data_IF_693756961682
#
_entry.id   IF_693756961682
#
_cell.length_a   1.000
_cell.length_b   1.000
_cell.length_c   1.000
_cell.angle_alpha   90.00
_cell.angle_beta   90.00
_cell.angle_gamma   90.00
#
_symmetry.space_group_name_H-M   'P 1'
#
loop_
_entity.id
_entity.type
_entity.pdbx_description
1 polymer ?
#
# COMPACT_ATOMS: atom_id res chain seq x y z
N UNK A 1 18.39 -35.35 10.54
CA UNK A 1 18.16 -35.30 11.76
C UNK A 1 18.03 -34.41 12.40
N UNK A 2 16.52 -33.89 12.56
CA UNK A 2 16.07 -32.27 13.48
C UNK A 2 16.80 -32.44 15.01
N UNK A 3 17.56 -31.86 15.13
CA UNK A 3 17.71 -32.41 16.39
C UNK A 3 16.89 -31.14 17.18
N UNK A 4 15.95 -31.53 18.00
CA UNK A 4 14.97 -31.05 18.94
C UNK A 4 16.08 -29.85 20.39
N UNK A 5 15.59 -29.30 20.10
CA UNK A 5 17.19 -28.36 21.20
C UNK A 5 15.67 -27.39 22.00
N UNK A 6 14.78 -27.90 22.83
CA UNK A 6 13.64 -27.28 23.27
C UNK A 6 14.26 -26.45 24.24
N UNK A 7 15.34 -25.63 24.62
CA UNK A 7 15.50 -24.60 25.17
C UNK A 7 15.57 -23.54 23.93
N UNK A 8 16.41 -24.10 23.17
CA UNK A 8 17.03 -22.81 22.01
C UNK A 8 15.44 -21.98 21.29
N UNK A 9 14.66 -23.17 21.68
CA UNK A 9 12.95 -22.68 21.04
C UNK A 9 12.42 -21.93 21.73
N UNK A 10 12.53 -22.29 22.74
CA UNK A 10 12.07 -21.91 24.02
C UNK A 10 12.44 -20.24 23.88
N UNK A 11 13.75 -20.02 23.83
CA UNK A 11 14.36 -18.59 24.17
C UNK A 11 13.99 -18.09 22.67
N UNK A 12 14.13 -18.72 21.07
CA UNK A 12 13.62 -18.21 20.07
C UNK A 12 12.07 -17.42 19.83
N UNK A 13 11.24 -18.63 21.01
CA UNK A 13 9.60 -17.99 20.83
C UNK A 13 9.46 -16.58 21.89
N UNK A 14 10.43 -16.54 23.02
CA UNK A 14 10.48 -15.17 23.73
C UNK A 14 10.92 -14.19 22.95
N UNK A 15 11.89 -14.19 22.08
CA UNK A 15 12.50 -13.37 21.45
C UNK A 15 11.65 -13.08 20.79
N UNK A 16 11.04 -13.61 19.66
CA UNK A 16 9.25 -13.29 19.06
C UNK A 16 8.55 -12.84 19.72
N UNK A 17 7.86 -13.28 20.69
CA UNK A 17 7.21 -12.63 21.60
C UNK A 17 7.42 -11.12 22.24
N UNK A 18 8.24 -10.96 22.33
CA UNK A 18 9.14 -9.71 23.07
C UNK A 18 8.58 -8.51 21.80
N UNK A 19 9.14 -8.87 20.79
CA UNK A 19 9.29 -8.08 19.15
C UNK A 19 8.24 -7.84 18.99
N UNK A 20 7.16 -8.84 18.81
CA UNK A 20 5.99 -8.51 18.45
C UNK A 20 5.04 -7.62 20.04
N UNK A 21 5.16 -7.37 21.01
CA UNK A 21 4.97 -6.78 22.16
C UNK A 21 5.45 -5.27 21.81
N UNK A 22 6.83 -5.10 21.28
CA UNK A 22 7.53 -4.11 20.74
C UNK A 22 6.83 -3.32 19.98
N UNK A 23 6.59 -3.93 18.53
CA UNK A 23 5.89 -3.57 17.42
C UNK A 23 4.67 -3.00 17.95
N UNK A 24 3.78 -4.19 18.32
CA UNK A 24 2.19 -3.72 18.61
C UNK A 24 2.03 -2.88 19.64
N UNK A 25 2.74 -2.32 20.54
CA UNK A 25 2.59 -1.25 22.10
C UNK A 25 2.30 0.31 20.93
N UNK A 26 2.66 0.79 20.31
CA UNK A 26 2.12 2.04 19.56
C UNK A 26 0.82 1.89 18.93
N UNK A 27 0.31 0.56 18.58
CA UNK A 27 -0.94 0.55 17.90
C UNK A 27 -2.20 0.01 19.40
N UNK A 28 -1.50 -0.33 20.38
CA UNK A 28 -1.97 -1.09 21.34
C UNK A 28 -2.39 0.87 22.20
N UNK A 29 -1.29 1.60 22.43
CA UNK A 29 -1.33 2.49 22.89
C UNK A 29 -2.53 3.70 22.04
N UNK A 30 -1.96 4.14 20.48
CA UNK A 30 -3.00 4.47 19.49
C UNK A 30 -4.39 4.22 20.26
N UNK A 31 -5.08 2.96 20.64
CA UNK A 31 -6.25 2.20 21.10
C UNK A 31 -6.57 2.92 21.84
N UNK A 32 -6.41 2.54 23.10
CA UNK A 32 -5.84 3.05 24.12
C UNK A 32 -6.61 4.45 24.47
N UNK A 33 -5.51 5.15 23.88
CA UNK A 33 -5.78 6.57 23.47
C UNK A 33 -7.24 7.02 22.72
N UNK A 34 -7.36 6.32 21.85
CA UNK A 34 -8.81 6.70 21.06
C UNK A 34 -10.03 6.41 22.06
N UNK A 35 -9.86 5.69 22.94
CA UNK A 35 -11.22 5.89 24.20
C UNK A 35 -11.39 6.95 25.03
N UNK A 36 -9.70 7.98 25.35
CA UNK A 36 -10.11 9.32 26.07
C UNK A 36 -10.25 10.27 25.94
N UNK A 37 -10.67 11.04 26.50
CA UNK A 37 -10.51 12.59 25.89
C UNK A 37 -8.96 13.15 25.52
N UNK A 38 -9.26 14.24 25.11
CA UNK A 38 -8.10 14.84 24.45
C UNK A 38 -7.25 15.91 25.83
N UNK A 39 -8.43 15.88 26.78
CA UNK A 39 -7.63 16.36 27.92
C UNK A 39 -6.95 15.26 28.51
N UNK A 40 -7.33 13.81 28.37
CA UNK A 40 -6.47 12.51 29.27
C UNK A 40 -5.38 12.89 28.21
N UNK A 41 -5.37 12.45 27.20
CA UNK A 41 -4.31 12.35 26.15
C UNK A 41 -3.19 12.93 26.65
N UNK A 42 -3.32 14.57 26.73
CA UNK A 42 -2.61 15.39 27.24
C UNK A 42 -1.67 15.57 28.32
N UNK A 43 -2.21 15.12 29.11
CA UNK A 43 -2.14 15.01 30.72
C UNK A 43 -1.12 13.92 31.06
N UNK A 44 -0.06 14.07 31.55
CA UNK A 44 0.64 13.06 32.45
C UNK A 44 -0.36 12.85 33.81
N UNK A 45 -0.07 11.50 34.62
CA UNK A 45 0.88 10.20 33.82
C UNK A 45 -0.33 10.21 32.45
N UNK A 46 0.15 9.11 31.66
CA UNK A 46 -1.07 8.61 30.35
C UNK A 46 -1.08 7.48 31.11
N UNK A 47 -2.51 6.83 31.19
CA UNK A 47 -3.30 5.77 31.32
C UNK A 47 -2.76 4.47 30.17
N UNK A 48 -2.50 3.26 30.72
CA UNK A 48 -2.38 2.16 29.84
C UNK A 48 -3.70 1.05 29.90
N UNK A 49 -4.84 1.80 30.19
CA UNK A 49 -6.17 1.55 29.94
C UNK A 49 -7.05 1.93 29.33
N UNK A 50 -7.81 1.40 28.29
CA UNK A 50 -8.89 2.03 28.11
C UNK A 50 -9.90 3.08 28.91
N UNK A 51 -9.99 4.14 28.41
CA UNK A 51 -11.32 5.05 28.84
C UNK A 51 -12.67 4.59 28.83
N UNK A 52 -13.30 5.05 28.78
CA UNK A 52 -14.77 4.79 29.27
C UNK A 52 -15.50 5.95 27.96
N UNK A 53 -14.67 6.60 26.83
CA UNK A 53 -15.56 7.48 26.01
C UNK A 53 -15.37 6.47 24.39
N UNK A 54 -14.71 5.35 24.56
CA UNK A 54 -14.52 4.64 23.37
C UNK A 54 -15.44 4.73 22.08
N UNK A 55 -16.83 4.54 22.59
CA UNK A 55 -18.08 4.49 21.93
C UNK A 55 -18.72 6.05 21.33
N UNK A 56 -18.30 6.52 22.52
CA UNK A 56 -18.75 8.21 22.08
C UNK A 56 -17.70 8.92 20.60
N UNK A 57 -16.20 8.69 21.43
CA UNK A 57 -15.31 9.39 20.28
C UNK A 57 -15.43 8.64 18.85
N UNK A 58 -15.56 6.98 18.94
CA UNK A 58 -15.98 6.78 17.24
C UNK A 58 -17.16 7.25 16.82
N UNK A 59 -18.29 6.99 17.54
CA UNK A 59 -19.21 7.64 16.66
C UNK A 59 -19.23 9.36 16.29
N UNK A 60 -18.76 10.40 17.55
CA UNK A 60 -18.52 11.20 17.18
C UNK A 60 -17.72 12.02 15.73
N UNK A 61 -16.39 10.83 15.52
CA UNK A 61 -15.54 11.31 14.72
C UNK A 61 -15.98 10.64 13.11
N UNK A 62 -16.72 9.57 13.25
CA UNK A 62 -17.53 9.15 12.06
C UNK A 62 -18.50 10.10 11.71
N UNK A 63 -19.53 10.78 13.10
CA UNK A 63 -20.89 11.33 12.56
C UNK A 63 -20.46 13.05 12.79
N UNK A 64 -19.54 13.50 12.16
CA UNK A 64 -19.26 14.83 11.93
C UNK A 64 -18.34 15.63 12.91
N UNK A 65 -17.27 14.45 14.06
CA UNK A 65 -16.32 15.47 14.25
C UNK A 65 -14.95 15.60 13.22
N UNK A 66 -14.70 14.79 12.79
CA UNK A 66 -13.80 15.27 12.11
C UNK A 66 -14.13 15.99 11.15
N UNK A 67 -15.08 16.09 10.07
CA UNK A 67 -15.69 17.10 9.42
C UNK A 67 -15.62 18.35 9.70
N UNK A 68 -16.18 18.74 10.96
CA UNK A 68 -15.98 20.25 11.57
C UNK A 68 -14.73 20.40 11.69
N UNK A 69 -12.95 19.85 11.92
CA UNK A 69 -12.27 20.18 12.12
C UNK A 69 -11.21 20.01 10.69
N UNK A 70 -11.37 19.11 9.50
CA UNK A 70 -10.56 19.14 8.59
C UNK A 70 -11.57 19.31 7.52
N UNK A 71 -13.16 19.85 7.32
CA UNK A 71 -13.65 20.25 6.23
C UNK A 71 -14.66 19.12 5.16
N UNK A 72 -14.16 18.11 5.95
CA UNK A 72 -14.43 17.08 5.09
C UNK A 72 -14.33 15.65 5.68
N UNK A 73 -15.87 14.62 5.60
CA UNK A 73 -16.11 13.62 6.56
C UNK A 73 -14.92 12.53 6.78
N UNK A 74 -14.97 12.02 7.47
CA UNK A 74 -13.71 10.41 7.60
C UNK A 74 -14.24 9.54 6.49
N UNK A 75 -15.61 9.09 6.28
CA UNK A 75 -15.62 8.31 5.32
C UNK A 75 -14.91 8.61 3.81
N UNK A 76 -15.45 9.68 3.29
CA UNK A 76 -14.47 10.68 2.18
C UNK A 76 -13.31 10.15 2.24
N UNK A 77 -12.56 10.53 3.27
CA UNK A 77 -10.94 10.43 3.33
C UNK A 77 -10.65 9.29 3.29
N UNK A 78 -11.40 8.15 4.03
CA UNK A 78 -11.07 6.58 3.67
C UNK A 78 -11.31 6.19 2.38
N UNK A 79 -12.37 6.98 1.81
CA UNK A 79 -12.80 6.27 0.57
C UNK A 79 -11.68 6.77 -0.62
N UNK A 80 -10.89 8.29 -0.26
CA UNK A 80 -10.43 8.58 -1.42
C UNK A 80 -9.29 7.54 -1.52
N UNK A 81 -8.86 7.47 0.07
CA UNK A 81 -7.49 6.95 0.08
C UNK A 81 -7.40 4.90 -0.34
N UNK A 82 -8.62 4.64 -0.32
CA UNK A 82 -8.36 3.26 -0.48
C UNK A 82 -8.78 3.40 -1.81
N UNK A 83 -9.57 4.31 -2.67
CA UNK A 83 -9.29 4.41 -4.35
C UNK A 83 -7.90 4.55 -4.72
N UNK A 84 -7.16 5.38 -4.21
CA UNK A 84 -5.89 5.84 -5.29
C UNK A 84 -5.09 4.63 -4.48
N UNK A 85 -5.32 3.82 -3.33
CA UNK A 85 -4.21 3.13 -3.01
C UNK A 85 -4.95 1.65 -3.76
N UNK A 86 -5.57 1.79 -4.46
CA UNK A 86 -6.37 0.41 -5.33
C UNK A 86 -5.75 0.57 -6.60
N UNK A 87 -6.10 2.06 -7.36
CA UNK A 87 -5.66 2.41 -8.56
C UNK A 87 -4.42 2.13 -8.85
N UNK A 88 -3.35 3.09 -7.69
CA UNK A 88 -2.17 2.30 -8.07
C UNK A 88 -1.21 0.90 -7.88
N UNK A 89 -2.31 0.42 -7.15
CA UNK A 89 -2.19 -0.96 -6.73
C UNK A 89 -1.94 -1.83 -7.99
N UNK A 90 -3.06 -1.63 -8.57
CA UNK A 90 -3.87 -2.18 -10.22
C UNK A 90 -2.85 -2.31 -11.15
N UNK A 91 -3.16 -0.78 -11.55
CA UNK A 91 -2.34 0.08 -12.32
C UNK A 91 -1.26 -0.40 -12.76
N UNK A 92 -0.35 -0.78 -11.81
CA UNK A 92 0.95 -0.98 -10.95
C UNK A 92 1.45 -2.34 -11.58
N UNK A 93 0.66 -3.21 -11.37
CA UNK A 93 0.43 -5.07 -11.70
C UNK A 93 0.04 -4.69 -13.64
N UNK A 94 -0.62 -4.13 -13.85
CA UNK A 94 -1.67 -4.34 -14.94
C UNK A 94 -0.03 -3.72 -15.85
N UNK A 95 -0.06 -2.80 -15.77
CA UNK A 95 1.66 -2.01 -16.66
C UNK A 95 2.56 -2.74 -16.77
N UNK A 96 2.78 -3.59 -15.07
CA UNK A 96 3.80 -4.19 -15.44
C UNK A 96 3.70 -5.52 -15.84
N UNK A 97 2.93 -6.03 -15.36
CA UNK A 97 2.53 -7.63 -16.53
C UNK A 97 2.63 -7.02 -17.91
N UNK A 98 2.46 -6.39 -18.26
CA UNK A 98 2.33 -6.57 -19.81
C UNK A 98 3.24 -6.07 -20.23
N UNK A 99 4.14 -5.14 -19.59
CA UNK A 99 6.00 -4.79 -19.88
C UNK A 99 6.23 -5.87 -20.12
N UNK A 100 6.65 -6.85 -18.95
CA UNK A 100 7.00 -7.94 -18.68
C UNK A 100 6.85 -9.12 -19.37
N UNK A 101 5.68 -9.09 -19.97
CA UNK A 101 4.90 -10.32 -21.15
C UNK A 101 5.69 -9.58 -22.02
N UNK A 102 5.54 -8.35 -22.73
CA UNK A 102 5.99 -8.01 -24.14
C UNK A 102 7.77 -8.25 -23.86
N UNK A 103 8.62 -7.75 -23.14
CA UNK A 103 10.03 -8.05 -22.93
C UNK A 103 10.30 -9.60 -23.24
N UNK A 104 9.81 -10.44 -22.25
CA UNK A 104 9.96 -12.12 -21.81
C UNK A 104 9.66 -12.45 -23.76
N UNK A 105 8.04 -12.70 -23.92
CA UNK A 105 7.79 -13.15 -25.05
C UNK A 105 7.70 -12.88 -26.54
N UNK A 106 7.88 -11.39 -26.38
CA UNK A 106 8.10 -10.80 -28.01
C UNK A 106 9.25 -10.68 -28.56
N UNK A 107 9.53 -10.35 -29.80
CA UNK A 107 10.96 -10.44 -30.29
C UNK A 107 10.57 -9.49 -31.24
N UNK A 108 11.24 -8.24 -30.61
CA UNK A 108 11.25 -6.53 -31.26
C UNK A 108 12.53 -6.07 -30.73
N UNK A 109 13.12 -5.12 -31.96
CA UNK A 109 14.51 -4.48 -31.64
C UNK A 109 14.72 -3.60 -30.31
N UNK A 110 15.53 -3.58 -29.65
CA UNK A 110 15.89 -3.20 -28.94
C UNK A 110 14.98 -3.18 -27.32
N UNK A 111 14.30 -4.69 -27.37
CA UNK A 111 13.30 -5.06 -26.19
C UNK A 111 14.69 -4.92 -24.57
N UNK A 112 15.77 -5.16 -25.23
CA UNK A 112 16.73 -5.35 -23.55
C UNK A 112 16.98 -3.60 -23.06
N UNK A 113 17.08 -2.75 -24.27
CA UNK A 113 17.61 -1.26 -24.15
C UNK A 113 15.98 -0.73 -23.52
N UNK A 114 15.00 -1.11 -23.87
CA UNK A 114 13.53 -0.53 -22.75
C UNK A 114 13.29 -1.31 -21.64
N UNK A 115 14.38 -2.44 -21.45
CA UNK A 115 14.63 -2.97 -20.58
C UNK A 115 15.31 -2.40 -19.30
N UNK A 116 16.22 -1.93 -19.58
CA UNK A 116 17.31 -1.73 -18.54
C UNK A 116 16.93 0.01 -18.95
N UNK A 117 16.30 0.05 -19.78
CA UNK A 117 15.64 1.76 -19.76
C UNK A 117 14.80 2.11 -18.41
N UNK A 118 13.83 0.93 -18.07
CA UNK A 118 13.00 0.85 -17.01
C UNK A 118 13.31 0.80 -15.84
N UNK A 119 14.33 -0.21 -16.14
CA UNK A 119 15.09 -0.65 -14.75
C UNK A 119 16.40 0.39 -13.83
N UNK A 120 16.72 1.37 -15.09
CA UNK A 120 17.25 2.60 -14.67
C UNK A 120 16.48 3.25 -13.66
N UNK A 121 15.24 3.19 -14.15
CA UNK A 121 14.08 4.48 -13.23
C UNK A 121 13.91 4.00 -11.81
N UNK A 122 14.50 2.80 -11.39
CA UNK A 122 14.15 2.36 -9.89
C UNK A 122 15.72 3.07 -8.69
N UNK A 123 16.69 3.66 -9.88
CA UNK A 123 18.03 4.35 -9.11
C UNK A 123 17.47 5.78 -8.84
N UNK A 124 16.71 6.19 -9.42
CA UNK A 124 16.49 7.74 -9.07
C UNK A 124 14.82 7.75 -7.85
N UNK A 125 15.62 8.42 -6.76
CA UNK A 125 15.09 8.79 -5.66
C UNK A 125 13.34 9.83 -6.51
N UNK A 126 12.27 9.25 -5.54
CA UNK A 126 11.02 9.37 -5.94
C UNK A 126 11.21 11.23 -5.46
N UNK A 127 12.00 12.00 -4.32
CA UNK A 127 11.98 13.55 -4.31
C UNK A 127 12.50 14.05 -5.65
N UNK A 128 13.50 13.68 -6.25
CA UNK A 128 14.36 14.03 -7.43
C UNK A 128 13.15 14.67 -8.92
N UNK A 129 12.40 13.60 -8.59
CA UNK A 129 11.41 13.71 -10.05
C UNK A 129 9.96 14.14 -9.68
N UNK A 130 9.55 14.51 -8.22
CA UNK A 130 8.50 14.87 -7.71
C UNK A 130 8.19 16.14 -8.03
N UNK A 131 8.99 17.45 -8.30
CA UNK A 131 8.37 18.99 -9.05
C UNK A 131 8.34 18.46 -10.47
N UNK A 132 8.94 18.06 -11.54
CA UNK A 132 8.92 18.17 -12.36
C UNK A 132 7.65 16.71 -13.03
N UNK A 133 7.36 16.06 -12.29
CA UNK A 133 6.16 15.19 -12.66
C UNK A 133 4.76 16.48 -11.66
N UNK A 134 5.09 16.71 -10.62
CA UNK A 134 3.76 17.85 -10.19
C UNK A 134 3.42 19.12 -11.45
N UNK A 135 4.48 19.60 -11.70
CA UNK A 135 4.41 20.71 -13.15
C UNK A 135 3.69 20.30 -14.19
N UNK A 136 4.17 18.43 -14.73
CA UNK A 136 3.31 17.72 -15.53
C UNK A 136 1.74 17.81 -15.19
N UNK A 137 1.45 17.61 -14.03
CA UNK A 137 -0.19 17.49 -13.19
C UNK A 137 -0.40 18.65 -13.53
N UNK A 138 0.27 19.96 -13.16
CA UNK A 138 -0.64 21.38 -13.19
C UNK A 138 -0.61 21.65 -14.69
N UNK A 139 0.38 21.42 -15.60
CA UNK A 139 0.13 21.79 -16.97
C UNK A 139 -1.51 20.79 -17.73
N UNK A 140 -1.84 19.35 -16.97
CA UNK A 140 -2.52 19.12 -17.56
C UNK A 140 -4.17 19.24 -17.19
N UNK A 141 -4.03 20.27 -16.07
CA UNK A 141 -5.20 20.26 -15.12
C UNK A 141 -5.95 19.26 -14.24
N UNK A 142 -4.63 18.45 -13.97
CA UNK A 142 -4.99 17.22 -13.07
C UNK A 142 -4.74 17.36 -11.60
N UNK A 143 -4.83 18.87 -10.91
CA UNK A 143 -4.83 18.65 -9.96
C UNK A 143 -6.23 18.51 -8.67
N UNK A 144 -5.99 18.36 -7.67
CA UNK A 144 -7.45 18.14 -7.20
C UNK A 144 -8.50 16.70 -7.77
N UNK A 145 -7.42 15.77 -8.76
CA UNK A 145 -8.19 14.67 -9.25
C UNK A 145 -7.66 13.33 -9.14
N UNK A 146 -8.25 12.30 -8.85
CA UNK A 146 -7.87 10.85 -8.85
C UNK A 146 -6.78 10.50 -10.05
N UNK A 147 -7.13 11.15 -11.08
CA UNK A 147 -6.35 11.02 -11.97
C UNK A 147 -4.91 11.66 -11.61
N UNK A 148 -4.59 12.75 -10.85
CA UNK A 148 -3.94 13.61 -10.76
C UNK A 148 -2.59 12.83 -9.61
N UNK A 149 -3.75 12.17 -8.51
CA UNK A 149 -3.06 11.37 -7.83
C UNK A 149 -2.33 9.96 -7.55
N UNK A 150 -3.23 9.05 -9.07
CA UNK A 150 -2.91 7.83 -8.98
C UNK A 150 -1.81 7.86 -10.36
N UNK A 151 -1.92 8.21 -11.46
CA UNK A 151 -1.37 8.20 -12.93
C UNK A 151 0.13 7.80 -12.65
N UNK A 152 0.73 9.25 -12.08
CA UNK A 152 2.16 9.52 -11.86
C UNK A 152 2.64 8.55 -11.61
N UNK A 153 1.57 7.92 -10.47
CA UNK A 153 2.45 6.48 -9.18
C UNK A 153 2.36 4.79 -10.06
N UNK A 154 1.62 4.86 -11.20
CA UNK A 154 1.05 3.38 -11.42
C UNK A 154 2.33 3.16 -12.69
N UNK A 155 3.39 3.65 -12.70
CA UNK A 155 4.85 3.12 -13.00
C UNK A 155 5.33 2.19 -12.29
N UNK A 156 5.83 1.08 -12.22
CA UNK A 156 6.68 0.48 -11.84
C UNK A 156 7.70 -0.46 -11.88
N UNK A 157 9.27 -0.27 -12.02
CA UNK A 157 10.32 -0.90 -12.47
C UNK A 157 10.57 -2.06 -11.32
N UNK A 158 10.07 -2.24 -10.35
CA UNK A 158 10.67 -2.92 -9.62
C UNK A 158 9.52 -4.04 -10.06
N UNK A 159 7.81 -3.68 -9.89
CA UNK A 159 6.69 -4.48 -10.52
C UNK A 159 7.33 -5.86 -11.70
N UNK A 160 7.77 -4.55 -12.70
CA UNK A 160 8.11 -5.34 -13.95
C UNK A 160 9.03 -6.29 -14.38
N UNK A 161 10.42 -6.02 -13.21
CA UNK A 161 11.47 -6.99 -12.99
C UNK A 161 10.71 -7.97 -12.51
N UNK A 162 10.26 -7.95 -11.14
CA UNK A 162 9.90 -9.21 -10.49
C UNK A 162 8.84 -10.12 -11.42
N UNK A 163 7.97 -9.83 -12.14
CA UNK A 163 6.85 -10.26 -13.43
C UNK A 163 8.13 -10.82 -14.29
N UNK A 164 9.35 -10.05 -14.31
CA UNK A 164 10.13 -11.16 -15.77
C UNK A 164 10.88 -11.50 -15.54
N UNK A 165 11.50 -11.63 -13.95
CA UNK A 165 12.12 -12.76 -13.44
C UNK A 165 11.72 -13.62 -13.28
N UNK A 166 9.83 -13.85 -13.19
CA UNK A 166 9.27 -14.94 -12.73
C UNK A 166 8.66 -15.63 -14.30
N UNK A 167 8.28 -15.02 -14.95
CA UNK A 167 8.32 -14.94 -17.01
C UNK A 167 9.28 -16.05 -17.29
N UNK A 168 10.76 -15.72 -17.06
CA UNK A 168 11.70 -16.48 -17.21
C UNK A 168 12.20 -17.82 -16.81
N UNK A 169 10.95 -18.35 -15.59
CA UNK A 169 11.34 -19.20 -14.99
C UNK A 169 9.86 -20.27 -16.03
N UNK A 170 9.26 -19.86 -16.45
CA UNK A 170 8.02 -21.03 -17.35
C UNK A 170 8.69 -21.49 -18.23
N UNK A 171 8.38 -22.79 -18.48
CA UNK A 171 9.18 -23.49 -19.55
C UNK A 171 8.64 -22.96 -20.95
N UNK A 172 9.23 -23.51 -21.89
CA UNK A 172 9.70 -22.89 -23.08
C UNK A 172 8.11 -24.55 -23.52
N UNK A 173 8.16 -25.27 -23.24
CA UNK A 173 7.13 -26.10 -23.70
C UNK A 173 5.70 -25.76 -23.55
N UNK A 174 5.49 -25.05 -22.63
CA UNK A 174 3.95 -24.19 -22.57
C UNK A 174 3.84 -23.41 -23.81
N UNK A 175 4.93 -22.62 -24.13
CA UNK A 175 4.90 -21.87 -25.32
C UNK A 175 4.78 -22.29 -26.49
N UNK A 176 5.19 -23.73 -26.97
CA UNK A 176 5.19 -24.37 -27.72
C UNK A 176 3.84 -24.90 -27.88
N UNK A 177 3.35 -25.33 -27.10
CA UNK A 177 2.48 -25.88 -26.98
C UNK A 177 1.26 -24.84 -27.56
N UNK A 178 1.22 -24.10 -26.79
CA UNK A 178 0.12 -23.03 -26.87
C UNK A 178 0.39 -21.81 -28.71
N UNK A 179 1.61 -22.30 -29.39
CA UNK A 179 1.62 -22.59 -30.76
C UNK A 179 0.76 -23.43 -31.46
N UNK A 180 0.70 -24.75 -31.20
CA UNK A 180 0.52 -26.19 -31.84
C UNK A 180 -0.98 -25.84 -31.63
N UNK A 181 -1.35 -25.58 -30.26
CA UNK A 181 -3.18 -25.28 -30.43
C UNK A 181 -3.11 -23.32 -31.44
N UNK A 182 -2.84 -23.26 -31.86
CA UNK A 182 -2.80 -22.06 -32.39
C UNK A 182 -3.41 -20.65 -31.52
N UNK A 183 -2.52 -20.93 -30.42
CA UNK A 183 -3.14 -20.02 -29.36
C UNK A 183 -2.50 -18.32 -29.92
N UNK A 184 -3.13 -17.49 -30.24
CA UNK A 184 -2.35 -16.28 -30.06
C UNK A 184 -1.91 -15.28 -28.95
N UNK A 185 -1.14 -14.53 -28.93
CA UNK A 185 -0.42 -13.72 -27.73
C UNK A 185 -1.77 -13.70 -26.44
N UNK A 186 -2.54 -12.91 -26.51
CA UNK A 186 -3.88 -12.37 -25.87
C UNK A 186 -4.23 -14.05 -25.11
N UNK A 187 -4.36 -14.70 -25.77
CA UNK A 187 -4.64 -15.94 -25.83
C UNK A 187 -3.92 -17.05 -24.81
N UNK A 188 -2.82 -17.20 -24.83
CA UNK A 188 -1.78 -17.55 -24.56
C UNK A 188 -1.61 -16.51 -22.82
N UNK A 189 -1.26 -15.42 -23.14
CA UNK A 189 -1.20 -14.72 -21.58
C UNK A 189 -2.67 -14.76 -20.91
N UNK A 190 -3.87 -14.64 -21.24
CA UNK A 190 -5.09 -15.26 -20.38
C UNK A 190 -5.58 -16.37 -20.07
N UNK A 191 -4.91 -17.42 -20.40
CA UNK A 191 -5.68 -18.72 -20.11
C UNK A 191 -4.69 -19.05 -19.74
N UNK A 192 -3.06 -18.82 -19.92
CA UNK A 192 -1.49 -19.78 -19.27
C UNK A 192 -1.35 -19.19 -18.57
N UNK A 193 -0.57 -17.72 -18.81
CA UNK A 193 0.18 -16.93 -18.23
C UNK A 193 -0.37 -16.76 -16.90
N UNK A 194 -1.63 -15.57 -16.95
CA UNK A 194 -2.27 -15.12 -15.97
C UNK A 194 -2.56 -16.10 -15.09
N UNK A 195 -2.85 -17.22 -15.14
CA UNK A 195 -3.26 -18.41 -14.35
C UNK A 195 -2.06 -18.52 -13.50
N UNK A 196 -1.18 -19.04 -14.26
CA UNK A 196 0.50 -19.56 -13.33
C UNK A 196 0.54 -17.90 -12.65
N UNK A 197 0.48 -16.52 -12.90
CA UNK A 197 1.07 -15.86 -12.23
C UNK A 197 0.36 -15.81 -10.93
N UNK A 198 -0.83 -16.25 -10.62
CA UNK A 198 -1.67 -16.07 -9.28
C UNK A 198 -1.22 -15.74 -8.22
N UNK A 199 -0.12 -16.41 -7.87
CA UNK A 199 0.59 -15.94 -6.65
C UNK A 199 1.44 -15.20 -6.46
N UNK A 200 2.33 -14.42 -7.81
CA UNK A 200 3.02 -13.47 -7.38
C UNK A 200 2.24 -11.86 -7.61
N UNK A 201 1.10 -12.10 -8.60
CA UNK A 201 0.51 -11.21 -8.59
C UNK A 201 -0.12 -10.78 -7.38
N UNK A 202 -0.40 -11.65 -6.39
CA UNK A 202 -1.30 -11.79 -5.19
C UNK A 202 0.02 -11.30 -3.93
N UNK A 203 1.30 -11.75 -4.04
CA UNK A 203 2.11 -11.06 -3.29
C UNK A 203 2.15 -9.91 -3.80
N UNK A 204 2.24 -9.25 -5.28
CA UNK A 204 2.70 -8.00 -5.46
C UNK A 204 1.76 -7.15 -5.13
N UNK A 205 0.50 -7.46 -4.94
CA UNK A 205 -0.58 -6.40 -4.99
C UNK A 205 -0.54 -5.59 -3.69
N UNK A 206 -0.14 -6.77 -2.60
CA UNK A 206 -0.06 -6.61 -1.11
C UNK A 206 1.21 -5.48 -0.84
N UNK A 207 2.18 -5.72 -1.65
CA UNK A 207 2.92 -4.75 -1.31
C UNK A 207 3.03 -3.72 -1.97
N UNK A 208 2.17 -3.65 -3.17
CA UNK A 208 1.83 -2.13 -4.19
C UNK A 208 0.42 -1.54 -3.37
N UNK A 209 -0.21 -2.19 -2.82
CA UNK A 209 -1.26 -1.55 -2.03
C UNK A 209 -0.96 -0.99 -0.56
N UNK A 210 0.13 -1.53 -0.26
CA UNK A 210 0.91 -0.70 1.46
C UNK A 210 1.14 0.26 0.64
N UNK A 211 2.18 0.22 -0.34
CA UNK A 211 2.55 1.41 -1.16
C UNK A 211 2.08 2.34 -1.31
N UNK A 212 0.88 2.47 -1.93
CA UNK A 212 -0.55 3.26 -2.50
C UNK A 212 -0.96 3.81 -1.10
N UNK A 213 -0.89 3.21 -0.14
CA UNK A 213 -1.98 2.94 1.21
C UNK A 213 -0.91 4.17 1.97
N UNK A 214 0.41 3.95 1.92
CA UNK A 214 1.17 4.80 2.81
C UNK A 214 1.79 6.11 2.00
N UNK A 215 1.19 6.54 0.62
CA UNK A 215 1.34 7.55 0.24
C UNK A 215 1.29 9.04 1.10
N UNK A 216 1.98 9.80 1.47
CA UNK A 216 1.78 11.08 2.11
C UNK A 216 2.17 12.59 1.54
N UNK A 217 3.63 12.52 0.59
CA UNK A 217 3.71 12.94 -0.33
C UNK A 217 3.43 13.97 -1.58
N UNK A 218 3.12 12.92 -2.01
CA UNK A 218 2.51 12.83 -3.34
C UNK A 218 1.46 13.87 -3.05
N UNK A 219 0.36 13.26 -2.45
CA UNK A 219 -1.47 13.85 -1.94
C UNK A 219 -0.93 15.47 -1.51
N UNK A 220 -0.17 15.61 -0.66
CA UNK A 220 0.42 16.90 0.03
C UNK A 220 0.15 17.79 -1.19
N UNK A 221 1.09 17.17 -2.44
CA UNK A 221 1.09 18.50 -3.07
C UNK A 221 0.12 18.13 -4.16
N UNK A 222 -0.38 17.16 -4.55
CA UNK A 222 -1.75 17.61 -5.60
C UNK A 222 -3.03 17.43 -5.01
N UNK A 223 -3.19 18.25 -3.50
CA UNK A 223 -4.87 18.09 -3.53
C UNK A 223 -4.55 19.21 -2.43
N UNK A 224 -5.41 20.46 -3.34
CA UNK A 224 -5.97 21.51 -2.52
C UNK A 224 -7.24 21.55 -1.36
N UNK A 225 -8.18 21.31 -2.47
CA UNK A 225 -9.52 20.87 -1.97
C UNK A 225 -9.47 19.65 -0.72
N UNK A 226 -10.15 19.65 -0.10
CA UNK A 226 -10.39 19.32 1.19
C UNK A 226 -11.22 17.77 1.06
N UNK A 227 -11.81 18.03 -0.18
CA UNK A 227 -12.77 16.72 -0.42
C UNK A 227 -11.72 15.58 -1.41
N UNK A 228 -10.82 15.92 -1.89
CA UNK A 228 -9.48 15.16 -2.59
C UNK A 228 -8.59 14.38 -1.49
N UNK A 229 -9.00 14.79 -0.21
CA UNK A 229 -7.45 14.56 1.00
C UNK A 229 -7.38 12.99 1.46
N UNK A 230 -6.63 12.61 0.95
CA UNK A 230 -6.53 11.19 1.93
C UNK A 230 -6.18 11.44 3.06
N UNK A 231 -6.66 10.47 3.89
CA UNK A 231 -6.56 9.98 5.49
C UNK A 231 -5.56 10.44 5.99
N UNK A 232 -4.14 10.15 5.38
CA UNK A 232 -3.16 10.90 6.29
C UNK A 232 -3.26 12.02 5.75
N UNK A 233 -3.53 13.23 4.66
CA UNK A 233 -3.67 14.45 4.91
C UNK A 233 -4.76 15.20 5.77
N UNK A 234 -5.55 14.09 5.90
CA UNK A 234 -6.21 14.70 7.08
C UNK A 234 -6.32 14.33 8.53
N UNK A 235 -5.13 13.11 8.96
CA UNK A 235 -4.86 13.33 9.77
C UNK A 235 -3.58 13.93 10.38
N UNK A 236 -2.78 14.76 9.22
CA UNK A 236 -2.00 15.97 9.39
C UNK A 236 -2.90 17.31 9.81
N UNK A 237 -3.89 17.83 9.22
CA UNK A 237 -4.37 18.88 9.00
C UNK A 237 -4.73 18.64 10.85
N UNK A 238 -5.58 17.84 11.18
CA UNK A 238 -6.06 17.26 12.24
C UNK A 238 -5.26 18.03 13.73
N UNK A 239 -3.77 17.40 12.98
CA UNK A 239 -2.53 18.04 14.23
C UNK A 239 -2.02 19.24 13.63
N UNK A 240 -2.58 20.25 12.68
CA UNK A 240 -1.75 21.18 12.54
C UNK A 240 -3.03 22.45 12.98
N UNK A 241 -3.80 21.96 12.96
CA UNK A 241 -5.14 22.86 13.36
C UNK A 241 -4.65 23.44 14.60
N UNK A 242 -3.91 23.22 15.18
CA UNK A 242 -2.62 23.72 16.00
C UNK A 242 -3.13 24.94 17.31
N UNK A 243 -2.45 24.75 18.28
CA UNK A 243 -1.99 26.12 19.34
C UNK A 243 -2.77 25.71 20.18
N UNK A 244 -3.40 24.99 20.62
CA UNK A 244 -4.28 24.52 22.01
C UNK A 244 -5.39 23.56 22.30
N UNK A 245 -6.23 23.55 20.90
CA UNK A 245 -7.17 22.36 20.84
C UNK A 245 -6.90 21.74 19.63
N UNK A 246 -5.90 20.77 19.22
CA UNK A 246 -6.05 19.35 18.91
C UNK A 246 -6.76 18.76 19.35
N UNK A 247 -7.85 18.22 18.54
CA UNK A 247 -8.65 17.06 19.15
C UNK A 247 -8.21 15.45 19.18
N UNK A 248 -7.17 15.45 19.66
CA UNK A 248 -5.98 13.83 19.50
C UNK A 248 -7.18 13.12 19.69
N UNK A 249 -8.80 12.85 20.74
CA UNK A 249 -9.21 11.82 20.85
C UNK A 249 -9.83 11.81 18.97
N UNK A 250 -10.20 12.73 18.04
CA UNK A 250 -10.19 12.33 17.02
C UNK A 250 -9.11 11.61 15.68
N UNK A 251 -8.13 12.47 16.27
CA UNK A 251 -6.67 12.02 15.81
C UNK A 251 -6.12 10.33 16.36
N UNK A 252 -6.55 10.10 17.44
CA UNK A 252 -6.57 8.79 17.54
C UNK A 252 -7.34 7.71 16.81
N UNK A 253 -8.64 7.93 16.96
CA UNK A 253 -9.45 7.01 16.28
C UNK A 253 -9.73 7.20 14.78
N UNK A 254 -8.93 8.04 14.03
CA UNK A 254 -8.63 8.35 12.61
C UNK A 254 -7.62 7.74 12.52
N UNK A 255 -6.66 7.33 12.89
CA UNK A 255 -5.29 6.45 12.91
C UNK A 255 -5.31 5.57 13.03
N UNK A 256 -6.33 4.86 14.31
CA UNK A 256 -6.68 3.61 13.96
C UNK A 256 -7.71 2.96 13.06
N UNK A 257 -8.52 3.76 12.36
CA UNK A 257 -9.45 3.47 11.64
C UNK A 257 -8.24 3.29 9.88
N UNK A 258 -7.19 4.05 9.86
CA UNK A 258 -6.75 4.02 8.99
C UNK A 258 -5.61 3.06 9.04
N UNK A 259 -5.09 2.38 10.20
CA UNK A 259 -4.78 1.36 10.01
C UNK A 259 -5.50 -0.19 9.88
N UNK A 260 -6.82 0.05 9.63
CA UNK A 260 -7.76 -1.33 9.42
C UNK A 260 -7.67 -1.49 7.81
N UNK A 261 -7.47 -1.13 6.92
CA UNK A 261 -7.59 -1.30 5.55
C UNK A 261 -6.55 -2.25 5.23
N UNK A 262 -5.32 -1.71 5.28
CA UNK A 262 -3.91 -2.52 4.90
C UNK A 262 -4.12 -4.09 5.91
N UNK A 263 -4.26 -3.46 7.18
CA UNK A 263 -4.47 -4.80 8.11
C UNK A 263 -5.10 -6.36 7.50
N UNK A 264 -6.55 -5.78 7.00
CA UNK A 264 -7.77 -6.72 6.58
C UNK A 264 -7.03 -7.06 5.07
N UNK A 265 -6.39 -6.20 4.06
CA UNK A 265 -5.10 -6.75 3.05
C UNK A 265 -3.97 -7.80 3.42
N UNK A 266 -3.51 -7.70 4.38
CA UNK A 266 -2.04 -8.38 4.69
C UNK A 266 -2.92 -9.92 5.51
N UNK A 267 -4.29 -10.03 6.71
CA UNK A 267 -4.83 -10.95 6.50
C UNK A 267 -5.06 -11.98 5.37
N UNK A 268 -5.82 -11.01 5.11
CA UNK A 268 -6.90 -12.01 4.14
C UNK A 268 -6.10 -12.25 2.47
N UNK A 269 -5.01 -11.71 2.60
CA UNK A 269 -3.97 -12.37 1.41
C UNK A 269 -2.81 -12.96 2.50
N UNK A 270 -2.59 -13.67 2.89
CA UNK A 270 -1.15 -13.83 3.94
C UNK A 270 -1.20 -15.03 3.32
N UNK A 271 -1.72 -15.72 3.02
CA UNK A 271 -1.80 -17.02 2.60
C UNK A 271 -0.69 -17.01 1.11
N UNK A 272 -1.37 -16.20 0.27
CA UNK A 272 -0.85 -16.06 -1.02
C UNK A 272 0.81 -15.08 -0.70
N UNK A 273 0.53 -14.10 -0.23
CA UNK A 273 2.00 -13.82 0.11
C UNK A 273 2.92 -14.62 0.65
N UNK A 274 2.70 -15.72 1.68
CA UNK A 274 3.98 -16.41 1.99
C UNK A 274 4.20 -17.67 1.24
N UNK A 275 3.35 -17.40 -0.16
CA UNK A 275 3.65 -19.18 -1.08
C UNK A 275 4.32 -17.80 -1.92
N UNK A 276 4.02 -16.99 -2.11
CA UNK A 276 4.60 -15.95 -3.45
C UNK A 276 6.31 -15.51 -2.77
N UNK A 277 6.33 -16.09 -1.85
CA UNK A 277 7.71 -15.71 -1.38
C UNK A 277 8.71 -16.86 -1.42
N UNK A 278 8.15 -18.12 -1.11
CA UNK A 278 9.03 -19.11 -0.45
C UNK A 278 9.01 -19.62 -1.63
N UNK A 279 8.33 -19.82 -3.01
CA UNK A 279 8.39 -20.34 -4.59
C UNK A 279 9.17 -19.80 -4.81
N UNK A 280 9.79 -19.01 -4.87
CA UNK A 280 11.10 -18.37 -5.20
C UNK A 280 11.91 -18.53 -5.22
N UNK A 281 12.56 -19.74 -3.87
CA UNK A 281 13.80 -20.11 -3.42
C UNK A 281 13.65 -21.63 -3.58
N UNK A 282 12.89 -22.25 -4.84
CA UNK A 282 12.97 -23.35 -5.27
C UNK A 282 13.41 -23.61 -6.68
#
# INVERSE_FOLDING_TARGET
MIEQRPVSNLIGHLILILGIIIVAFPIYYTFVASSMTSTQIIRPPISLLPGDHLVENYREAIFGGVERVVGVSLERLLWNFFVVAMAIAVGKIIISFMSAFAIVFFRFPMRMFFFWMIFITLMLPVEVRILPTYKVIVDLGMIDTYAGLTLPLMASATATFLFRQFFLTIPGELVEAARIDNAGPFRFMRDILLPLSKTNIAALFVILFIYGWTQYLWPLLVTNDAKMNTIIIGLRRMVDWADASTPWNYVMVTAILAIIPPILVVVLMQRWFVKGLVETEK
#
